data_IF_915518552056
#
_entry.id   IF_915518552056
#
_cell.length_a   1.000
_cell.length_b   1.000
_cell.length_c   1.000
_cell.angle_alpha   90.00
_cell.angle_beta   90.00
_cell.angle_gamma   90.00
#
_symmetry.space_group_name_H-M   'P 1'
#
loop_
_entity.id
_entity.type
_entity.pdbx_description
1 polymer ?
#
# COMPACT_ATOMS: atom_id res chain seq x y z
N UNK A 1 27.16 8.23 21.35
CA UNK A 1 26.93 6.87 20.82
C UNK A 1 25.34 7.06 21.77
N UNK A 2 24.38 7.19 20.84
CA UNK A 2 23.15 7.01 21.71
C UNK A 2 22.58 5.39 21.77
N UNK A 3 22.63 5.28 23.22
CA UNK A 3 22.37 3.99 23.49
C UNK A 3 20.56 3.59 22.93
N UNK A 4 20.84 2.57 21.86
CA UNK A 4 19.65 1.83 21.30
C UNK A 4 18.31 1.64 22.52
N UNK A 5 17.46 2.09 22.55
CA UNK A 5 16.54 1.17 23.74
C UNK A 5 16.64 0.13 23.48
N UNK A 6 15.76 -0.72 24.48
CA UNK A 6 15.68 -1.87 24.40
C UNK A 6 14.07 -2.11 24.05
N UNK A 7 13.60 -1.27 24.10
CA UNK A 7 11.83 -1.47 23.66
C UNK A 7 11.49 -2.00 22.31
N UNK A 8 10.85 -3.31 22.83
CA UNK A 8 10.04 -3.60 21.65
C UNK A 8 9.17 -2.66 21.01
N UNK A 9 9.52 -2.52 19.41
CA UNK A 9 8.81 -1.97 18.81
C UNK A 9 8.00 -2.71 17.84
N UNK A 10 7.19 -2.71 17.34
CA UNK A 10 5.73 -2.89 16.39
C UNK A 10 5.38 -1.82 15.27
N UNK A 11 5.30 -1.82 13.91
CA UNK A 11 4.95 -1.25 13.26
C UNK A 11 3.55 -2.02 12.45
N UNK A 12 2.59 -1.11 12.21
CA UNK A 12 1.41 -1.30 11.95
C UNK A 12 1.19 -0.39 10.70
N UNK A 13 1.51 -0.49 9.41
CA UNK A 13 1.11 0.26 8.44
C UNK A 13 -0.46 -0.12 7.83
N UNK A 14 -0.92 0.82 7.59
CA UNK A 14 -1.98 1.06 6.96
C UNK A 14 -1.78 1.42 5.08
N UNK A 15 -1.13 0.01 4.11
CA UNK A 15 -0.61 0.41 2.93
C UNK A 15 -1.50 1.77 2.25
N UNK A 16 -3.08 1.82 2.22
CA UNK A 16 -3.74 2.51 1.64
C UNK A 16 -3.35 3.91 1.76
N UNK A 17 -3.66 4.16 3.18
CA UNK A 17 -3.29 5.66 3.91
C UNK A 17 -1.88 5.92 3.60
N UNK A 18 -0.47 5.21 3.89
CA UNK A 18 0.35 5.73 3.43
C UNK A 18 0.64 5.75 2.10
N UNK A 19 0.18 5.13 1.27
CA UNK A 19 0.55 5.47 0.02
C UNK A 19 -0.04 6.66 -0.56
N UNK A 20 -1.21 7.16 0.20
CA UNK A 20 -1.93 8.41 0.11
C UNK A 20 -1.49 9.31 0.21
N UNK A 21 -0.95 9.33 1.42
CA UNK A 21 0.06 9.90 2.51
C UNK A 21 1.33 10.50 1.85
N UNK A 22 2.19 9.79 1.36
CA UNK A 22 2.99 9.58 0.68
C UNK A 22 3.13 10.51 -0.77
N UNK A 23 2.17 10.20 -1.43
CA UNK A 23 2.07 10.89 -2.53
C UNK A 23 1.54 12.45 -2.53
N UNK A 24 0.28 12.31 -1.63
CA UNK A 24 -0.11 13.52 -1.66
C UNK A 24 1.63 15.10 -1.50
N UNK A 25 2.22 14.52 -0.11
CA UNK A 25 3.46 14.82 -0.09
C UNK A 25 4.75 14.82 -1.15
N UNK A 26 4.37 13.87 -1.79
CA UNK A 26 5.03 13.96 -3.44
C UNK A 26 6.92 13.14 -3.39
N UNK A 27 6.62 12.32 -2.52
CA UNK A 27 7.78 11.35 -2.84
C UNK A 27 7.15 9.63 -2.14
N UNK A 28 8.08 9.07 -2.80
CA UNK A 28 8.20 7.38 -2.53
C UNK A 28 8.65 6.64 -1.31
N UNK A 29 8.06 6.12 -0.62
CA UNK A 29 8.41 5.18 0.39
C UNK A 29 9.71 4.15 -0.16
N UNK A 30 10.72 4.24 0.50
CA UNK A 30 11.61 3.31 0.43
C UNK A 30 11.52 2.06 1.88
N UNK A 31 10.72 1.35 1.67
CA UNK A 31 10.10 0.47 2.57
C UNK A 31 11.59 -0.51 3.49
N UNK A 32 12.83 -0.44 2.50
CA UNK A 32 13.85 -0.99 3.10
C UNK A 32 14.56 0.09 4.40
N UNK A 33 14.46 1.38 3.86
CA UNK A 33 14.96 2.45 4.68
C UNK A 33 14.18 2.67 5.87
N UNK A 34 12.66 2.18 6.03
CA UNK A 34 12.19 2.08 6.85
C UNK A 34 12.23 1.20 7.86
N UNK A 35 12.66 0.28 7.26
CA UNK A 35 13.11 -1.41 8.37
C UNK A 35 14.56 -0.74 9.44
N UNK A 36 14.90 -0.53 8.23
CA UNK A 36 16.37 0.34 8.79
C UNK A 36 16.54 1.70 10.11
N UNK A 37 15.54 2.56 9.80
CA UNK A 37 15.00 3.65 10.29
C UNK A 37 14.59 2.95 12.15
N UNK A 38 13.67 2.28 11.57
CA UNK A 38 12.76 1.60 13.21
C UNK A 38 13.92 0.56 14.21
N UNK A 39 14.44 -0.39 13.07
CA UNK A 39 15.43 -1.25 13.81
C UNK A 39 16.49 -0.48 14.76
N UNK A 40 17.04 0.88 14.13
CA UNK A 40 17.87 1.73 14.83
C UNK A 40 17.09 2.31 16.20
N UNK A 41 15.63 2.31 16.69
CA UNK A 41 15.47 2.81 17.19
C UNK A 41 15.25 2.00 18.41
N UNK A 42 14.92 0.75 18.33
CA UNK A 42 14.82 -0.21 19.17
C UNK A 42 15.27 -1.68 18.80
N UNK A 43 14.50 -2.93 19.53
CA UNK A 43 13.79 -3.99 18.53
C UNK A 43 12.63 -4.04 18.11
N UNK A 44 12.83 -4.25 16.72
CA UNK A 44 11.60 -4.30 15.84
C UNK A 44 11.59 -5.54 16.03
N UNK A 45 10.16 -6.06 16.39
CA UNK A 45 9.50 -7.50 16.93
C UNK A 45 8.60 -8.08 15.34
N UNK A 46 8.46 -6.75 14.98
CA UNK A 46 6.96 -6.65 14.04
C UNK A 46 7.17 -5.60 13.27
N UNK A 47 6.78 -5.99 11.92
CA UNK A 47 6.49 -4.72 10.90
C UNK A 47 5.10 -5.00 9.85
N UNK A 48 4.03 -5.18 9.83
CA UNK A 48 2.80 -5.46 9.44
C UNK A 48 2.90 -4.30 8.33
N UNK A 49 2.13 -5.29 7.15
CA UNK A 49 1.56 -4.20 6.24
C UNK A 49 0.14 -4.72 5.53
N UNK A 50 -0.73 -3.36 5.96
CA UNK A 50 -2.06 -4.70 5.41
C UNK A 50 -2.13 -3.82 4.22
N UNK A 51 -3.07 -4.49 3.15
CA UNK A 51 -3.47 -3.79 2.03
C UNK A 51 -4.48 -4.84 1.55
N UNK A 52 -6.20 -4.61 1.05
CA UNK A 52 -6.56 -4.81 0.37
C UNK A 52 -6.11 -5.30 -1.15
N UNK A 53 -6.29 -6.32 -1.93
CA UNK A 53 -6.15 -7.09 -3.33
C UNK A 53 -7.30 -7.37 -4.29
N UNK A 54 -7.68 -6.46 -5.50
CA UNK A 54 -8.79 -6.68 -6.21
C UNK A 54 -8.84 -7.74 -7.01
N UNK A 55 -9.66 -9.31 -6.42
CA UNK A 55 -9.89 -10.67 -6.93
C UNK A 55 -9.77 -10.82 -8.18
N UNK A 56 -10.22 -9.63 -9.33
CA UNK A 56 -10.47 -9.86 -10.72
C UNK A 56 -8.98 -9.24 -11.52
N UNK A 57 -7.97 -8.76 -10.98
CA UNK A 57 -7.02 -8.42 -11.37
C UNK A 57 -6.00 -9.23 -11.47
N UNK A 58 -5.67 -10.27 -12.47
CA UNK A 58 -4.50 -11.31 -12.49
C UNK A 58 -2.89 -10.21 -12.79
N UNK A 59 -2.99 -8.72 -12.76
CA UNK A 59 -1.82 -7.82 -13.09
C UNK A 59 -2.40 -7.10 -11.79
N UNK A 60 -2.09 -7.10 -10.95
CA UNK A 60 -2.52 -6.06 -9.74
C UNK A 60 -0.98 -5.16 -9.32
N UNK A 61 -0.99 -4.41 -9.98
CA UNK A 61 0.03 -3.11 -10.19
C UNK A 61 0.81 -3.12 -8.21
N UNK A 62 0.09 -4.02 -7.62
CA UNK A 62 1.16 -3.55 -5.75
C UNK A 62 1.30 -5.27 -5.75
N UNK A 63 0.81 -6.20 -6.67
CA UNK A 63 1.57 -7.75 -5.94
C UNK A 63 3.18 -7.69 -6.13
N UNK A 64 3.87 -6.91 -7.15
CA UNK A 64 5.09 -7.10 -6.93
C UNK A 64 5.69 -6.51 -5.76
N UNK A 65 5.32 -5.37 -5.43
CA UNK A 65 5.64 -4.87 -3.95
C UNK A 65 5.15 -5.59 -2.57
N UNK A 66 4.11 -6.45 -2.74
CA UNK A 66 3.80 -7.37 -1.98
C UNK A 66 4.80 -8.74 -1.73
N UNK A 67 5.30 -8.92 -2.75
CA UNK A 67 6.06 -10.17 -2.96
C UNK A 67 7.49 -9.37 -2.16
N UNK A 68 8.25 -8.58 -2.69
CA UNK A 68 8.99 -7.70 -2.27
C UNK A 68 9.28 -7.47 -0.61
N UNK A 69 8.04 -7.00 -0.22
CA UNK A 69 7.92 -6.82 1.18
C UNK A 69 7.65 -7.99 2.17
N UNK A 70 7.02 -9.02 1.72
CA UNK A 70 6.83 -10.66 2.55
C UNK A 70 8.78 -11.33 2.43
N UNK A 71 9.05 -10.54 1.65
CA UNK A 71 10.29 -11.46 1.51
C UNK A 71 11.43 -10.08 2.13
N UNK A 72 11.10 -9.42 2.58
CA UNK A 72 12.07 -8.43 2.86
C UNK A 72 11.89 -8.42 4.26
N UNK A 73 11.27 -9.03 5.52
CA UNK A 73 11.18 -8.79 6.57
C UNK A 73 9.83 -8.11 7.46
N UNK A 74 8.91 -8.14 6.39
CA UNK A 74 7.63 -7.68 6.77
C UNK A 74 6.22 -8.98 6.83
N UNK A 75 5.50 -8.39 7.68
CA UNK A 75 4.43 -9.43 7.57
C UNK A 75 3.49 -8.76 7.02
N UNK A 76 3.28 -9.27 5.75
CA UNK A 76 2.23 -8.99 4.73
C UNK A 76 0.71 -9.70 4.96
N UNK A 77 -0.23 -8.41 5.20
CA UNK A 77 -1.74 -8.76 5.33
C UNK A 77 -2.47 -8.37 4.46
N UNK A 78 -3.17 -9.46 3.87
CA UNK A 78 -3.86 -9.28 2.31
C UNK A 78 -5.43 -9.56 2.46
N UNK A 79 -6.24 -8.78 2.15
CA UNK A 79 -7.88 -9.03 1.91
C UNK A 79 -8.02 -9.29 0.67
N UNK A 80 -8.65 -10.20 0.05
CA UNK A 80 -9.41 -10.35 -1.21
C UNK A 80 -10.08 -9.01 -1.06
N UNK A 81 -10.63 -8.49 -2.28
CA UNK A 81 -12.30 -7.66 -2.04
C UNK A 81 -12.33 -7.61 -3.69
N UNK A 82 -13.40 -7.43 -3.52
CA UNK A 82 -14.55 -6.99 -4.96
C UNK A 82 -14.50 -5.77 -5.44
N UNK A 83 -14.24 -5.21 -6.48
CA UNK A 83 -14.77 -4.29 -7.33
C UNK A 83 -16.82 -3.87 -7.15
N UNK A 84 -17.47 -3.15 -6.86
CA UNK A 84 -18.47 -3.23 -7.50
C UNK A 84 -18.70 -1.55 -7.92
N UNK A 85 -19.84 -1.28 -8.71
CA UNK A 85 -20.40 0.06 -9.83
C UNK A 85 -21.43 0.37 -8.18
N UNK A 86 -21.11 1.44 -7.59
CA UNK A 86 -22.28 1.89 -7.03
C UNK A 86 -23.15 2.53 -8.03
N UNK A 87 -24.42 3.03 -7.02
CA UNK A 87 -25.53 3.59 -8.15
C UNK A 87 -25.42 4.69 -9.14
N UNK A 88 -23.97 5.27 -8.73
CA UNK A 88 -24.09 6.97 -9.31
C UNK A 88 -22.79 5.61 -10.56
N UNK A 89 -22.63 4.85 -10.71
CA UNK A 89 -21.36 4.12 -12.02
C UNK A 89 -20.12 4.28 -11.67
N UNK A 90 -19.82 4.81 -10.05
CA UNK A 90 -18.16 4.88 -9.78
C UNK A 90 -18.26 3.64 -9.38
N UNK A 91 -16.84 3.27 -10.11
CA UNK A 91 -15.87 1.55 -9.22
C UNK A 91 -15.87 2.17 -8.16
N UNK A 92 -16.06 1.35 -6.80
CA UNK A 92 -15.50 1.49 -5.55
C UNK A 92 -14.93 -0.10 -5.24
N UNK A 93 -14.25 0.09 -4.42
CA UNK A 93 -13.78 -1.36 -3.99
C UNK A 93 -14.21 -1.23 -2.69
N UNK A 94 -14.36 -2.17 -2.14
CA UNK A 94 -14.92 -2.37 -0.70
C UNK A 94 -13.61 -3.40 0.23
N UNK A 95 -13.45 -2.61 0.71
CA UNK A 95 -12.03 -3.87 1.70
C UNK A 95 -11.62 -2.44 2.44
N UNK A 96 -11.39 -2.53 3.69
CA UNK A 96 -10.51 -1.91 4.61
C UNK A 96 -9.84 -2.91 5.18
N UNK A 97 -8.83 -2.85 5.62
CA UNK A 97 -8.06 -3.81 6.54
C UNK A 97 -7.72 -3.07 8.37
N UNK A 98 -9.06 -2.33 8.57
CA UNK A 98 -8.96 -1.95 10.23
C UNK A 98 -9.34 -3.12 11.17
N UNK A 99 -9.93 -3.66 10.47
CA UNK A 99 -10.41 -5.13 11.56
C UNK A 99 -8.95 -5.86 11.94
N UNK A 100 -8.65 -6.55 10.73
CA UNK A 100 -7.03 -7.01 10.49
C UNK A 100 -6.38 -6.54 11.59
N UNK A 101 -5.73 -5.37 11.39
CA UNK A 101 -4.86 -4.11 11.74
C UNK A 101 -5.44 -4.05 13.46
N UNK A 102 -6.58 -4.01 13.88
CA UNK A 102 -6.96 -4.20 15.54
C UNK A 102 -7.00 -5.17 16.07
N UNK A 103 -7.25 -6.65 15.14
CA UNK A 103 -6.65 -7.43 16.16
C UNK A 103 -5.50 -7.74 16.04
N UNK A 104 -4.53 -8.00 15.43
CA UNK A 104 -3.32 -8.08 15.21
C UNK A 104 -2.26 -6.91 16.51
N UNK A 105 -2.92 -5.99 16.06
CA UNK A 105 -2.17 -5.02 17.65
C UNK A 105 -2.56 -5.00 18.53
N UNK A 106 -3.94 -5.47 19.07
CA UNK A 106 -4.38 -5.98 20.06
C UNK A 106 -3.97 -7.23 20.75
N UNK A 107 -3.40 -8.42 19.89
CA UNK A 107 -2.69 -9.77 20.40
C UNK A 107 -1.41 -9.51 20.71
N UNK A 108 -0.67 -8.69 19.76
CA UNK A 108 0.48 -8.10 20.02
C UNK A 108 0.66 -6.99 20.89
N UNK A 109 -0.27 -6.30 22.06
CA UNK A 109 -0.07 -5.23 22.67
C UNK A 109 0.88 -5.85 23.89
N UNK A 110 0.67 -7.10 24.34
CA UNK A 110 1.13 -7.61 25.36
C UNK A 110 2.33 -8.14 25.08
N UNK A 111 3.25 -8.02 23.75
CA UNK A 111 4.40 -8.41 23.68
C UNK A 111 5.52 -7.40 23.25
N UNK A 112 4.77 -6.21 23.24
CA UNK A 112 5.88 -4.73 22.75
C UNK A 112 5.68 -3.40 23.87
N UNK A 113 6.90 -2.83 23.95
CA UNK A 113 6.39 -1.80 24.53
C UNK A 113 6.09 -0.01 23.76
N UNK A 114 6.12 -0.63 22.36
CA UNK A 114 5.86 0.66 21.31
C UNK A 114 5.14 0.27 20.39
N UNK A 115 3.90 0.94 19.86
CA UNK A 115 3.15 0.63 18.51
C UNK A 115 3.68 1.95 17.65
N UNK A 116 3.65 1.45 16.79
CA UNK A 116 4.05 2.90 15.60
C UNK A 116 2.55 2.13 14.48
N UNK A 117 1.80 3.45 14.41
CA UNK A 117 0.85 3.28 13.65
C UNK A 117 1.04 4.52 12.21
N UNK A 118 0.93 3.86 10.62
CA UNK A 118 1.22 4.36 9.84
C UNK A 118 -0.38 4.76 9.09
N UNK A 119 -0.80 5.31 9.94
CA UNK A 119 -2.79 5.60 9.11
C UNK A 119 -3.09 7.28 9.62
N UNK A 120 -3.65 7.62 9.56
CA UNK A 120 -4.47 8.81 9.77
C UNK A 120 -5.77 8.80 9.80
N UNK A 121 -6.67 7.71 9.94
CA UNK A 121 -7.80 7.09 9.99
C UNK A 121 -8.32 7.36 11.30
N UNK A 122 -9.26 8.21 11.73
CA UNK A 122 -10.10 8.35 12.91
C UNK A 122 -10.52 7.01 13.49
N UNK A 123 -11.40 5.96 12.66
CA UNK A 123 -11.73 4.72 13.09
C UNK A 123 -10.54 3.85 14.27
N UNK A 124 -8.90 4.30 13.78
CA UNK A 124 -8.52 3.73 15.05
C UNK A 124 -7.91 4.50 16.47
N UNK A 125 -8.90 5.49 16.12
CA UNK A 125 -8.51 6.72 17.73
C UNK A 125 -9.24 5.59 18.98
N UNK A 126 -10.14 4.20 18.98
CA UNK A 126 -10.57 3.48 19.72
C UNK A 126 -9.14 2.26 20.02
N UNK A 127 -8.51 1.90 18.94
CA UNK A 127 -7.76 0.96 18.90
C UNK A 127 -6.93 1.75 19.77
N UNK A 128 -6.17 2.76 19.59
CA UNK A 128 -5.05 3.70 20.46
C UNK A 128 -5.00 3.50 21.51
N UNK A 129 -6.47 4.34 22.01
CA UNK A 129 -6.94 3.85 23.55
C UNK A 129 -6.91 2.51 24.16
N UNK A 130 -6.96 1.55 23.24
CA UNK A 130 -7.30 0.15 24.06
C UNK A 130 -6.08 -0.48 24.16
N UNK A 131 -4.62 -0.34 23.11
CA UNK A 131 -3.45 -0.35 23.28
C UNK A 131 -2.78 0.53 24.63
N UNK A 132 -2.81 1.45 24.46
CA UNK A 132 -2.44 2.44 25.65
C UNK A 132 -3.19 1.75 26.84
N UNK A 133 -4.49 1.69 27.08
CA UNK A 133 -4.87 0.64 28.61
C UNK A 133 -4.02 -0.70 28.87
N UNK A 134 -2.89 -0.99 27.88
CA UNK A 134 -2.22 -2.24 28.23
C UNK A 134 -0.62 -1.65 28.69
N UNK A 135 -0.68 -0.69 28.54
CA UNK A 135 0.77 -0.21 28.48
C UNK A 135 1.72 0.51 27.64
N UNK A 136 1.43 -0.24 26.52
CA UNK A 136 2.18 0.56 25.33
C UNK A 136 2.15 2.08 24.69
N UNK A 137 3.54 2.06 24.38
CA UNK A 137 3.16 4.14 23.94
C UNK A 137 2.69 3.93 22.32
N UNK A 138 1.97 4.55 21.74
CA UNK A 138 1.47 4.70 20.64
C UNK A 138 2.21 5.99 20.01
N UNK A 139 2.66 5.70 18.86
CA UNK A 139 3.05 6.64 17.65
C UNK A 139 2.01 6.54 16.67
N UNK A 140 1.69 7.32 16.34
CA UNK A 140 1.21 7.56 15.03
C UNK A 140 1.84 8.47 13.75
N UNK A 141 1.85 8.35 12.62
CA UNK A 141 2.70 8.86 11.55
C UNK A 141 1.65 9.09 10.47
N UNK A 142 1.03 10.04 10.58
CA UNK A 142 0.83 10.78 8.92
C UNK A 142 0.99 12.24 8.80
N UNK A 143 0.42 12.62 8.47
CA UNK A 143 0.74 14.37 8.17
C UNK A 143 -0.50 15.56 8.53
N UNK A 144 -0.43 16.59 8.46
CA UNK A 144 -0.82 17.54 8.36
C UNK A 144 -0.27 19.27 7.59
N UNK A 145 0.90 18.34 6.85
CA UNK A 145 1.03 19.23 5.93
C UNK A 145 0.63 19.62 4.23
N UNK A 146 -0.68 18.48 4.48
CA UNK A 146 -1.43 18.74 3.12
C UNK A 146 -3.21 19.55 3.34
N UNK A 147 -3.24 19.87 2.97
CA UNK A 147 -4.73 20.27 2.28
C UNK A 147 -5.68 19.60 1.91
N UNK A 148 -6.84 19.30 2.94
CA UNK A 148 -7.16 18.68 4.08
C UNK A 148 -6.05 17.88 4.41
N UNK A 149 -5.84 18.47 5.84
CA UNK A 149 -5.10 17.28 6.54
C UNK A 149 -5.38 15.83 7.03
N UNK A 150 -4.05 14.73 6.26
CA UNK A 150 -4.74 13.27 6.60
C UNK A 150 -4.61 12.40 7.66
N UNK A 151 -4.62 13.61 8.87
CA UNK A 151 -4.73 12.88 10.03
C UNK A 151 -5.91 13.27 10.49
N UNK A 152 -7.21 12.60 10.81
CA UNK A 152 -8.35 13.00 12.14
C UNK A 152 -7.84 13.16 13.47
N UNK A 153 -8.39 14.60 13.18
CA UNK A 153 -7.63 15.01 14.88
C UNK A 153 -8.28 14.10 15.92
N UNK A 154 -9.03 13.57 16.34
CA UNK A 154 -9.52 12.54 17.20
C UNK A 154 -8.28 11.97 17.67
N UNK A 155 -7.81 11.06 16.32
CA UNK A 155 -6.31 10.50 16.40
C UNK A 155 -5.32 10.68 17.00
N UNK A 156 -4.81 12.08 16.19
CA UNK A 156 -3.62 12.75 16.59
C UNK A 156 -4.14 13.38 18.53
N UNK A 157 -4.87 13.66 18.52
CA UNK A 157 -4.67 13.77 19.99
C UNK A 157 -4.87 12.50 20.68
N UNK A 158 -5.44 11.41 20.62
CA UNK A 158 -5.29 10.28 20.99
C UNK A 158 -3.92 9.86 21.52
N UNK A 159 -3.09 10.04 20.16
CA UNK A 159 -1.77 9.46 20.19
C UNK A 159 -1.03 10.34 21.52
N UNK A 160 0.10 9.21 21.95
CA UNK A 160 1.03 9.87 22.83
C UNK A 160 2.48 10.39 22.21
N UNK A 161 2.58 10.01 20.86
CA UNK A 161 3.58 10.74 20.38
C UNK A 161 2.66 10.95 18.52
N UNK A 162 2.71 12.14 18.13
CA UNK A 162 2.90 12.22 16.59
C UNK A 162 3.96 13.04 16.32
N UNK A 163 3.69 12.37 14.67
CA UNK A 163 5.27 12.24 13.91
C UNK A 163 4.61 12.44 12.51
N UNK A 164 5.10 13.68 12.26
CA UNK A 164 4.60 14.13 10.92
C UNK A 164 5.43 13.24 9.58
N UNK A 165 5.08 12.40 8.88
CA UNK A 165 5.92 11.61 7.88
C UNK A 165 6.51 12.69 6.99
N UNK A 166 6.39 14.08 6.73
CA UNK A 166 7.37 14.97 5.89
C UNK A 166 8.86 15.04 6.84
N UNK A 167 8.43 14.95 8.82
CA UNK A 167 9.73 15.03 8.70
C UNK A 167 10.76 13.63 9.17
N UNK A 168 10.12 12.74 8.60
CA UNK A 168 10.66 11.25 8.36
C UNK A 168 11.03 11.31 6.59
N UNK A 169 10.74 11.94 5.44
CA UNK A 169 11.24 11.79 4.65
C UNK A 169 12.72 11.90 3.98
N UNK A 170 13.39 12.55 4.56
CA UNK A 170 15.05 12.19 4.51
C UNK A 170 15.35 10.96 4.81
N UNK A 171 14.80 10.51 5.69
CA UNK A 171 15.25 8.69 6.11
C UNK A 171 14.53 7.96 5.43
N UNK A 172 12.81 8.28 5.12
CA UNK A 172 12.31 6.85 4.45
C UNK A 172 12.40 7.16 3.06
N UNK A 173 12.06 8.36 2.40
CA UNK A 173 12.20 8.97 1.27
C UNK A 173 12.95 7.61 0.05
N UNK A 174 12.42 7.28 -0.53
CA UNK A 174 13.48 6.92 -2.03
C UNK A 174 13.96 8.05 -2.69
N UNK A 175 15.83 7.87 -2.81
CA UNK A 175 16.40 8.58 -4.29
C UNK A 175 16.36 8.94 -5.08
N UNK A 176 15.90 9.94 -5.63
CA UNK A 176 15.31 10.14 -6.84
C UNK A 176 16.07 9.70 -8.07
N UNK A 177 17.15 9.78 -7.99
CA UNK A 177 18.58 8.87 -8.70
C UNK A 177 18.35 7.73 -8.81
N UNK A 178 17.63 6.81 -7.90
CA UNK A 178 17.35 5.78 -7.88
C UNK A 178 16.24 4.74 -8.74
N UNK A 179 15.80 6.27 -8.74
CA UNK A 179 14.34 5.91 -10.21
C UNK A 179 15.40 5.39 -11.17
N UNK A 180 14.22 3.51 -11.69
CA UNK A 180 14.58 3.39 -12.93
C UNK A 180 14.14 4.06 -14.15
N UNK A 181 14.93 4.62 -14.69
CA UNK A 181 14.49 5.52 -15.91
C UNK A 181 13.31 5.26 -16.22
N UNK A 182 12.38 6.31 -17.06
CA UNK A 182 11.22 5.86 -17.70
C UNK A 182 11.72 4.90 -18.70
N UNK A 183 10.87 4.06 -18.96
CA UNK A 183 11.00 3.13 -20.44
C UNK A 183 10.39 4.07 -21.52
N UNK A 184 11.29 4.28 -22.12
CA UNK A 184 10.74 5.12 -23.75
C UNK A 184 9.77 4.25 -24.14
N UNK A 185 8.56 5.46 -23.93
CA UNK A 185 6.99 4.54 -24.70
C UNK A 185 7.51 4.19 -26.26
N UNK A 186 8.68 4.72 -26.91
CA UNK A 186 8.80 4.34 -28.45
C UNK A 186 8.88 2.93 -29.08
N UNK A 187 8.95 1.89 -27.73
CA UNK A 187 9.16 0.32 -28.50
C UNK A 187 7.70 -0.40 -28.45
N UNK A 188 7.13 0.32 -28.34
CA UNK A 188 5.69 -0.30 -28.33
C UNK A 188 5.18 -0.41 -29.79
N UNK A 189 5.16 0.44 -30.70
CA UNK A 189 4.55 0.66 -31.73
C UNK A 189 5.13 -0.21 -32.75
N UNK A 190 6.31 -1.09 -32.37
CA UNK A 190 7.32 -1.69 -33.01
C UNK A 190 7.15 -3.45 -33.76
N UNK A 191 5.73 -3.73 -32.10
CA UNK A 191 5.67 -5.23 -32.23
C UNK A 191 4.24 -5.34 -32.35
N UNK A 192 3.40 -4.93 -33.28
CA UNK A 192 2.15 -5.11 -33.66
C UNK A 192 2.42 -5.33 -35.16
N UNK A 193 3.24 -6.49 -35.26
CA UNK A 193 3.12 -7.32 -36.56
C UNK A 193 2.41 -8.60 -36.15
N UNK A 194 1.09 -8.81 -36.68
CA UNK A 194 0.00 -9.68 -36.58
C UNK A 194 1.10 -10.90 -36.88
N UNK A 195 0.83 -12.32 -36.49
CA UNK A 195 1.93 -13.26 -36.97
C UNK A 195 0.94 -13.85 -38.19
N UNK A 196 1.83 -14.21 -39.38
CA UNK A 196 1.64 -14.76 -40.43
C UNK A 196 0.39 -15.44 -41.09
N UNK A 197 0.06 -16.32 -39.68
CA UNK A 197 -0.93 -17.33 -40.27
C UNK A 197 -2.09 -16.37 -40.82
N UNK A 198 -2.49 -15.14 -39.70
CA UNK A 198 -3.78 -14.65 -39.75
C UNK A 198 -3.52 -13.78 -41.13
N UNK A 199 -2.62 -13.63 -42.42
CA UNK A 199 -3.12 -13.17 -43.25
C UNK A 199 -3.53 -14.10 -44.72
N UNK A 200 -3.64 -15.23 -44.32
CA UNK A 200 -3.74 -16.06 -45.41
C UNK A 200 -5.39 -16.45 -45.35
N UNK A 201 -6.18 -15.81 -44.58
CA UNK A 201 -7.78 -16.10 -44.92
C UNK A 201 -8.75 -15.10 -45.38
N UNK A 202 -8.07 -13.64 -46.07
CA UNK A 202 -8.82 -12.86 -46.41
C UNK A 202 -8.92 -12.76 -48.33
N UNK A 203 -8.06 -14.07 -48.96
CA UNK A 203 -8.57 -14.33 -50.18
C UNK A 203 -9.26 -15.31 -50.69
N UNK A 204 -10.74 -15.58 -50.46
CA UNK A 204 -11.10 -16.22 -51.28
C UNK A 204 -12.58 -15.07 -51.89
N UNK A 205 -12.25 -15.20 -53.32
CA UNK A 205 -13.27 -14.55 -53.91
C UNK A 205 -14.77 -15.36 -53.73
N UNK A 206 -15.75 -14.66 -54.06
CA UNK A 206 -17.07 -15.03 -53.76
C UNK A 206 -16.69 -16.08 -55.48
N UNK A 207 -17.31 -17.29 -55.29
CA UNK A 207 -17.96 -18.15 -56.50
C UNK A 207 -19.32 -17.20 -56.89
N UNK A 208 -19.79 -16.89 -58.35
CA UNK A 208 -21.21 -16.49 -58.84
C UNK A 208 -22.33 -17.46 -58.56
N UNK A 209 -23.43 -16.87 -58.59
CA UNK A 209 -24.33 -17.74 -58.75
C UNK A 209 -25.07 -18.16 -60.14
N UNK A 210 -25.04 -19.25 -60.37
CA UNK A 210 -25.76 -19.56 -61.66
C UNK A 210 -27.48 -20.48 -61.40
N UNK A 211 -28.34 -19.74 -61.22
CA UNK A 211 -29.74 -20.20 -62.03
C UNK A 211 -29.55 -21.65 -62.31
N UNK A 212 -31.30 -21.67 -61.40
CA UNK A 212 -31.74 -22.50 -62.11
C UNK A 212 -33.40 -22.24 -61.20
N UNK A 213 -33.84 -22.13 -62.50
CA UNK A 213 -35.48 -21.93 -62.56
C UNK A 213 -36.16 -23.27 -62.61
N UNK A 214 -36.95 -23.68 -62.21
CA UNK A 214 -38.78 -24.15 -62.04
C UNK A 214 -38.85 -24.34 -60.99
#
# INVERSE_FOLDING_TARGET
>A
MSASSTDKIALFIDGANLYATAKTLGFDIDYKRLLKEFQSRGTLLRAFYYTAIIEDQEYSSIRPLIDWLDYNGYTVVTKATKEFIDASGRRKVKGNMDIELAVDAMELAEHIDQMVLFSGDGDFRSLVEAVQRRGVRVTVISTIASQPPMIADELRRQADVFTDLVELQSKLGRDPSERPAPRDRGDREARHHAPQFLQRATTMAPRGDDDFEE
#
